data_IF_776439647705
#
_entry.id   IF_776439647705
#
_cell.length_a   1.000
_cell.length_b   1.000
_cell.length_c   1.000
_cell.angle_alpha   90.00
_cell.angle_beta   90.00
_cell.angle_gamma   90.00
#
_symmetry.space_group_name_H-M   'P 1'
#
loop_
_entity.id
_entity.type
_entity.pdbx_description
1 polymer ?
#
# COMPACT_ATOMS: atom_id res chain seq x y z
N UNK A 1 -13.73 -35.59 -1.43
CA UNK A 1 -12.45 -35.83 -1.80
C UNK A 1 -12.27 -34.04 -2.72
N UNK A 2 -11.73 -33.32 -2.72
CA UNK A 2 -11.38 -32.57 -4.10
C UNK A 2 -10.33 -31.53 -3.80
N UNK A 3 -9.11 -31.72 -4.33
CA UNK A 3 -7.87 -31.13 -4.41
C UNK A 3 -7.91 -29.62 -5.49
N UNK A 4 -8.64 -28.60 -5.20
CA UNK A 4 -8.41 -27.51 -6.13
C UNK A 4 -6.76 -26.68 -5.84
N UNK A 5 -5.99 -26.93 -6.14
CA UNK A 5 -4.48 -25.75 -5.93
C UNK A 5 -4.82 -24.86 -7.22
N UNK A 6 -4.75 -23.71 -6.99
CA UNK A 6 -4.85 -22.52 -7.33
C UNK A 6 -3.07 -22.61 -8.59
N UNK A 7 -3.22 -22.54 -9.46
CA UNK A 7 -1.47 -22.43 -10.36
C UNK A 7 -1.59 -20.87 -10.12
N UNK A 8 -0.06 -20.49 -9.73
CA UNK A 8 0.23 -19.12 -10.38
C UNK A 8 0.75 -19.03 -11.73
N UNK A 9 0.13 -17.77 -12.71
CA UNK A 9 -0.23 -17.92 -13.31
C UNK A 9 1.27 -17.39 -14.33
N UNK A 10 2.19 -18.11 -14.92
CA UNK A 10 3.41 -17.37 -15.54
C UNK A 10 3.34 -17.74 -17.25
N UNK A 11 3.71 -16.44 -17.62
CA UNK A 11 4.04 -16.71 -19.23
C UNK A 11 5.19 -17.11 -19.77
N UNK A 12 6.59 -17.00 -19.97
CA UNK A 12 7.68 -17.31 -20.95
C UNK A 12 7.52 -16.92 -22.21
N UNK A 13 8.09 -15.87 -23.06
CA UNK A 13 8.59 -15.90 -24.10
C UNK A 13 9.19 -15.10 -24.84
N UNK A 14 10.43 -15.74 -25.88
CA UNK A 14 11.68 -15.36 -25.57
C UNK A 14 11.98 -14.44 -27.00
N UNK A 15 13.00 -13.64 -27.40
CA UNK A 15 13.89 -13.11 -28.86
C UNK A 15 14.28 -12.13 -28.73
N UNK A 16 15.71 -12.36 -28.55
CA UNK A 16 16.98 -11.73 -29.60
C UNK A 16 16.71 -10.44 -29.85
N UNK A 17 17.37 -9.14 -29.17
CA UNK A 17 18.55 -8.53 -30.27
C UNK A 17 18.69 -7.12 -29.66
N UNK A 18 20.38 -7.03 -29.77
CA UNK A 18 20.92 -5.60 -30.00
C UNK A 18 21.26 -4.50 -28.88
N UNK A 19 22.51 -4.68 -28.05
CA UNK A 19 22.81 -3.56 -27.58
C UNK A 19 22.96 -2.29 -27.55
N UNK A 20 22.61 -0.85 -27.21
CA UNK A 20 23.58 0.46 -27.21
C UNK A 20 24.01 0.30 -25.59
N UNK A 21 25.11 1.11 -26.17
CA UNK A 21 26.08 1.64 -24.94
C UNK A 21 25.70 3.44 -24.61
N UNK A 22 25.60 3.65 -23.69
CA UNK A 22 25.22 5.27 -23.16
C UNK A 22 26.67 5.64 -21.93
N UNK A 23 27.11 6.75 -21.96
CA UNK A 23 28.15 6.75 -20.82
C UNK A 23 28.08 7.52 -19.25
N UNK A 24 28.62 7.73 -18.32
CA UNK A 24 28.27 7.46 -17.16
C UNK A 24 28.11 8.99 -16.37
N UNK A 25 27.21 8.85 -15.72
CA UNK A 25 26.84 10.43 -14.75
C UNK A 25 27.88 10.17 -13.38
N UNK A 26 28.17 11.08 -13.22
CA UNK A 26 29.46 11.61 -11.74
C UNK A 26 28.33 11.90 -10.34
N UNK A 27 29.25 11.42 -9.73
CA UNK A 27 28.28 10.96 -8.09
C UNK A 27 28.07 12.67 -7.68
N UNK A 28 27.60 12.71 -6.83
CA UNK A 28 27.26 14.26 -5.63
C UNK A 28 27.84 13.56 -4.31
N UNK A 29 28.08 14.89 -3.74
CA UNK A 29 29.05 14.43 -2.45
C UNK A 29 27.74 14.02 -1.07
N UNK A 30 28.06 13.88 -0.21
CA UNK A 30 27.65 13.58 0.82
C UNK A 30 26.81 14.49 1.91
N UNK A 31 25.81 14.80 2.36
CA UNK A 31 25.47 15.37 3.52
C UNK A 31 24.96 14.42 4.94
N UNK A 32 25.53 15.36 6.04
CA UNK A 32 25.38 14.36 6.92
C UNK A 32 24.81 13.98 8.44
N UNK A 33 24.38 13.01 9.19
CA UNK A 33 24.19 12.19 9.38
C UNK A 33 22.76 12.44 10.60
N UNK A 34 22.04 11.89 10.47
CA UNK A 34 21.21 11.71 11.95
C UNK A 34 20.42 10.07 11.63
N UNK A 35 19.73 9.54 11.97
CA UNK A 35 19.24 8.17 12.24
C UNK A 35 18.39 7.54 11.65
N UNK A 36 18.38 8.53 10.05
CA UNK A 36 17.64 7.78 9.07
C UNK A 36 18.29 7.30 7.72
N UNK A 37 20.01 6.52 8.08
CA UNK A 37 20.20 6.36 7.18
C UNK A 37 20.37 5.16 6.04
N UNK A 38 18.74 4.23 6.82
CA UNK A 38 18.49 3.71 5.73
C UNK A 38 17.53 3.87 4.51
N UNK A 39 16.84 4.57 5.19
CA UNK A 39 15.29 4.82 4.42
C UNK A 39 16.06 6.14 3.02
N UNK A 40 17.21 7.30 3.51
CA UNK A 40 17.29 8.39 2.50
C UNK A 40 17.99 7.68 1.14
N UNK A 41 18.66 6.53 1.41
CA UNK A 41 19.30 6.03 0.07
C UNK A 41 18.85 4.93 -1.21
N UNK A 42 17.48 4.74 -0.79
CA UNK A 42 16.60 4.16 -1.71
C UNK A 42 15.45 5.00 -2.19
N UNK A 43 15.24 6.54 -2.00
CA UNK A 43 14.10 7.79 -1.93
C UNK A 43 14.90 8.74 -1.54
N UNK A 44 15.71 9.57 -2.76
CA UNK A 44 16.01 11.12 -2.30
C UNK A 44 14.73 11.88 -2.53
N UNK A 45 14.20 11.42 -2.94
CA UNK A 45 13.02 12.53 -3.15
C UNK A 45 11.38 12.89 -1.78
N UNK A 46 11.84 11.50 -0.82
CA UNK A 46 10.75 11.75 0.28
C UNK A 46 10.58 12.95 1.20
N UNK A 47 11.65 13.87 1.09
CA UNK A 47 12.01 15.07 1.89
C UNK A 47 11.83 16.41 0.87
N UNK A 48 11.37 16.43 0.18
CA UNK A 48 10.94 17.47 -0.86
C UNK A 48 9.45 18.00 -0.98
N UNK A 49 8.93 17.56 -1.27
CA UNK A 49 7.32 17.83 -1.17
C UNK A 49 6.52 17.71 0.07
N UNK A 50 6.10 18.93 0.94
CA UNK A 50 5.08 19.11 1.63
C UNK A 50 4.11 19.05 0.71
N UNK A 51 3.32 17.98 0.45
CA UNK A 51 1.83 17.94 0.16
C UNK A 51 1.26 18.43 1.44
N UNK A 52 0.84 19.26 1.12
CA UNK A 52 -0.22 20.01 2.71
C UNK A 52 -1.39 19.57 2.20
N UNK A 53 -1.72 18.46 3.47
CA UNK A 53 -2.71 17.45 3.65
C UNK A 53 -4.24 19.30 3.31
N UNK A 54 -4.67 19.42 2.40
CA UNK A 54 -6.09 20.00 1.86
C UNK A 54 -7.20 18.76 2.13
N UNK A 55 -8.16 19.00 3.32
CA UNK A 55 -9.11 18.25 2.97
C UNK A 55 -9.55 18.46 1.39
N UNK A 56 -10.04 17.42 0.73
CA UNK A 56 -10.74 17.62 0.00
C UNK A 56 -11.91 18.08 0.07
N UNK A 57 -12.13 19.88 -0.47
CA UNK A 57 -12.76 20.45 0.10
C UNK A 57 -14.33 20.51 0.35
N UNK A 58 -15.04 19.85 0.32
CA UNK A 58 -16.66 19.82 0.43
C UNK A 58 -16.93 19.17 1.17
N UNK A 59 -16.69 18.22 2.54
CA UNK A 59 -17.48 18.31 3.81
C UNK A 59 -16.73 18.60 5.19
N UNK A 60 -15.53 19.06 5.44
CA UNK A 60 -14.93 20.12 6.47
C UNK A 60 -15.34 21.44 6.92
N UNK A 61 -16.63 21.72 7.15
CA UNK A 61 -17.17 23.06 7.26
C UNK A 61 -16.46 23.47 8.95
N UNK A 62 -15.62 24.56 8.70
CA UNK A 62 -15.54 24.74 9.96
C UNK A 62 -16.12 25.55 9.88
N UNK A 63 -17.38 24.91 11.30
CA UNK A 63 -17.54 25.71 11.62
C UNK A 63 -16.75 26.87 12.79
N UNK A 64 -16.90 28.28 13.12
CA UNK A 64 -16.44 28.73 13.56
C UNK A 64 -16.57 28.38 15.07
N UNK A 65 -15.16 28.83 15.78
CA UNK A 65 -15.11 28.32 17.15
C UNK A 65 -15.86 27.46 17.87
N UNK A 66 -15.16 26.03 18.46
CA UNK A 66 -15.46 25.21 19.69
C UNK A 66 -16.27 24.15 19.08
N UNK A 67 -16.80 23.64 17.57
CA UNK A 67 -16.53 22.26 17.95
C UNK A 67 -15.34 21.29 17.71
N UNK A 68 -15.30 20.76 18.83
CA UNK A 68 -14.29 19.57 19.29
C UNK A 68 -14.97 18.24 18.47
N UNK A 69 -15.45 18.29 17.49
CA UNK A 69 -16.10 17.40 17.15
C UNK A 69 -16.16 17.37 15.34
N UNK A 70 -15.42 16.10 14.71
CA UNK A 70 -15.09 15.70 13.40
C UNK A 70 -15.64 14.58 12.80
N UNK A 71 -16.42 15.30 11.20
CA UNK A 71 -17.49 14.61 10.73
C UNK A 71 -16.39 13.44 9.58
N UNK A 72 -16.66 12.27 9.29
CA UNK A 72 -16.19 11.52 8.75
C UNK A 72 -17.51 10.30 7.98
N UNK A 73 -17.41 10.49 6.69
CA UNK A 73 -18.08 9.45 5.61
C UNK A 73 -17.70 8.03 5.60
N UNK A 74 -18.59 6.90 5.66
CA UNK A 74 -18.09 5.83 5.64
C UNK A 74 -19.19 5.08 4.55
N UNK A 75 -18.07 4.44 3.90
CA UNK A 75 -18.69 3.20 2.95
C UNK A 75 -18.69 1.48 3.46
N UNK A 76 -19.85 1.43 3.24
CA UNK A 76 -19.14 -0.52 3.73
C UNK A 76 -19.73 -1.21 2.78
N UNK A 77 -18.27 -2.23 2.92
CA UNK A 77 -18.61 -3.39 1.45
C UNK A 77 -19.08 -4.27 2.78
N UNK A 78 -20.00 -5.34 2.40
CA UNK A 78 -20.74 -6.32 3.57
C UNK A 78 -20.62 -7.15 2.51
N UNK A 79 -20.09 -8.74 2.89
CA UNK A 79 -20.23 -9.80 2.74
C UNK A 79 -21.45 -10.63 2.88
N UNK A 80 -22.04 -11.92 2.18
CA UNK A 80 -23.33 -12.65 3.01
C UNK A 80 -23.01 -13.05 3.80
N UNK A 81 -21.72 -13.87 4.51
CA UNK A 81 -21.40 -13.65 5.19
C UNK A 81 -21.34 -13.15 6.73
N UNK A 82 -21.42 -11.57 6.47
CA UNK A 82 -21.01 -10.70 7.29
C UNK A 82 -20.32 -10.23 7.64
N UNK A 83 -19.22 -10.24 7.30
CA UNK A 83 -17.74 -9.79 7.20
C UNK A 83 -17.66 -8.33 6.07
N UNK A 84 -17.16 -7.44 7.08
CA UNK A 84 -17.56 -6.09 6.96
C UNK A 84 -16.29 -5.33 6.57
N UNK A 85 -16.22 -4.45 5.52
CA UNK A 85 -14.78 -3.68 5.07
C UNK A 85 -15.81 -2.39 5.52
N UNK A 86 -14.86 -1.73 5.97
CA UNK A 86 -15.68 -0.22 6.65
C UNK A 86 -14.43 0.86 5.79
N UNK A 87 -15.03 1.86 4.61
CA UNK A 87 -14.18 2.39 3.96
C UNK A 87 -14.38 3.97 4.77
N UNK A 88 -13.43 4.72 5.19
CA UNK A 88 -13.38 6.03 5.55
C UNK A 88 -13.16 7.44 4.18
N UNK A 89 -14.45 7.90 3.82
CA UNK A 89 -14.04 8.23 2.41
C UNK A 89 -12.87 9.42 2.60
N UNK A 90 -12.77 10.42 3.14
CA UNK A 90 -11.47 11.47 3.62
C UNK A 90 -10.48 11.32 3.73
N UNK A 91 -10.04 9.82 3.89
CA UNK A 91 -9.11 8.94 4.40
C UNK A 91 -8.61 7.76 4.26
N UNK A 92 -8.10 8.10 2.85
CA UNK A 92 -7.20 6.83 2.00
C UNK A 92 -6.72 6.39 2.60
N UNK A 93 -7.15 4.47 2.41
CA UNK A 93 -6.28 3.76 3.46
C UNK A 93 -6.78 3.32 4.54
N UNK A 94 -7.84 4.32 5.12
CA UNK A 94 -7.82 4.01 6.52
C UNK A 94 -9.51 3.90 6.69
N UNK A 95 -9.38 2.10 6.84
CA UNK A 95 -10.05 0.76 6.14
C UNK A 95 -10.12 0.18 8.10
N UNK A 96 -11.63 -0.20 8.26
CA UNK A 96 -12.03 -1.20 8.98
C UNK A 96 -12.10 -2.32 8.59
N UNK A 97 -11.71 -3.47 8.99
CA UNK A 97 -11.58 -4.78 8.52
C UNK A 97 -12.51 -5.94 9.74
N UNK A 98 -14.00 -6.44 9.33
CA UNK A 98 -14.51 -7.06 11.11
C UNK A 98 -15.13 -8.23 10.16
N UNK A 99 -15.80 -9.06 11.57
CA UNK A 99 -16.70 -10.23 11.05
C UNK A 99 -17.70 -9.51 11.36
N UNK A 100 -17.99 -8.57 11.75
CA UNK A 100 -19.64 -7.74 11.53
C UNK A 100 -19.95 -6.24 11.06
N UNK A 101 -20.58 -5.69 10.60
CA UNK A 101 -21.08 -4.33 10.37
C UNK A 101 -20.80 -4.17 11.90
N UNK A 102 -21.39 -3.83 12.69
CA UNK A 102 -21.21 -3.35 13.89
C UNK A 102 -19.72 -3.15 14.67
N UNK A 103 -18.70 -4.13 14.88
CA UNK A 103 -17.42 -4.37 14.95
C UNK A 103 -16.43 -3.75 14.00
N UNK A 104 -17.12 -3.57 12.81
CA UNK A 104 -16.16 -2.37 11.46
C UNK A 104 -16.07 -0.90 12.43
N UNK A 105 -17.60 -0.62 12.22
CA UNK A 105 -18.03 0.40 12.97
C UNK A 105 -17.14 0.95 14.05
N UNK A 106 -17.40 -0.10 15.20
CA UNK A 106 -16.88 0.60 16.26
C UNK A 106 -15.47 0.62 16.80
N UNK A 107 -14.60 -0.24 15.77
CA UNK A 107 -12.94 0.05 15.64
C UNK A 107 -12.51 1.22 15.14
N UNK A 108 -13.78 1.93 13.73
CA UNK A 108 -13.20 3.08 13.13
C UNK A 108 -12.78 4.29 13.65
N UNK A 109 -13.48 4.97 15.41
CA UNK A 109 -12.62 5.55 15.87
C UNK A 109 -11.26 5.64 15.95
N UNK A 110 -10.94 4.63 16.59
CA UNK A 110 -9.79 4.37 17.22
C UNK A 110 -8.59 4.53 15.58
N UNK A 111 -9.12 3.81 14.60
CA UNK A 111 -8.40 3.72 13.48
C UNK A 111 -8.39 5.14 12.81
N UNK A 112 -8.95 5.93 12.88
CA UNK A 112 -9.36 7.57 12.27
C UNK A 112 -8.22 8.31 13.21
N UNK A 113 -8.18 8.17 14.94
CA UNK A 113 -6.97 9.09 15.66
C UNK A 113 -5.07 8.05 15.14
N UNK A 114 -5.51 7.07 14.89
CA UNK A 114 -4.37 6.13 14.51
C UNK A 114 -3.74 6.39 13.14
N UNK A 115 -4.51 6.56 12.03
CA UNK A 115 -4.29 7.59 10.62
C UNK A 115 -3.60 9.01 11.02
N UNK A 116 -4.19 9.71 11.68
CA UNK A 116 -4.15 10.67 12.22
C UNK A 116 -2.72 10.93 12.63
N UNK A 117 -2.60 10.12 13.53
CA UNK A 117 -1.25 10.14 14.01
C UNK A 117 -0.07 9.44 13.32
N UNK A 118 -0.36 8.69 12.34
CA UNK A 118 0.61 8.30 11.17
C UNK A 118 0.78 9.14 9.94
N UNK A 119 -0.09 10.21 9.61
CA UNK A 119 -0.24 10.94 9.08
C UNK A 119 0.72 12.56 9.98
N UNK A 120 0.72 12.44 11.16
CA UNK A 120 1.61 13.17 11.78
C UNK A 120 3.22 12.89 11.80
N UNK A 121 3.25 11.85 11.87
CA UNK A 121 4.90 11.13 12.16
C UNK A 121 5.63 11.33 10.63
N UNK A 122 4.80 11.56 9.39
CA UNK A 122 5.59 11.54 8.23
C UNK A 122 5.41 13.33 7.92
N UNK A 123 5.10 14.03 9.52
CA UNK A 123 5.01 15.80 9.56
C UNK A 123 4.08 15.97 8.46
N UNK A 124 2.57 15.78 8.46
CA UNK A 124 1.29 16.21 7.59
C UNK A 124 0.72 16.86 9.13
N UNK A 125 0.22 17.79 8.35
CA UNK A 125 -1.21 19.02 9.42
C UNK A 125 -2.13 17.69 10.08
N UNK A 126 -2.30 17.49 10.99
CA UNK A 126 -4.07 16.59 10.96
C UNK A 126 -4.75 17.44 11.87
N UNK A 127 -6.23 17.10 12.36
CA UNK A 127 -6.44 17.66 13.40
C UNK A 127 -6.31 16.90 14.63
N UNK A 128 -6.32 17.30 15.62
CA UNK A 128 -5.80 17.20 16.99
C UNK A 128 -6.21 16.15 17.55
N UNK A 129 -5.55 15.48 18.56
CA UNK A 129 -5.48 14.10 18.77
C UNK A 129 -7.03 14.32 19.96
N UNK A 130 -7.32 15.46 20.58
CA UNK A 130 -8.65 15.25 21.70
C UNK A 130 -9.96 15.33 20.97
N UNK A 131 -9.82 15.06 19.24
CA UNK A 131 -11.22 15.35 17.94
C UNK A 131 -11.83 14.38 18.44
N UNK A 132 -13.05 14.53 18.90
CA UNK A 132 -14.05 13.74 18.91
C UNK A 132 -14.87 13.20 17.42
N UNK A 133 -14.77 12.00 17.00
CA UNK A 133 -14.74 11.16 16.09
C UNK A 133 -16.61 11.18 15.69
N UNK A 134 -17.67 11.94 15.18
CA UNK A 134 -18.81 11.31 14.23
C UNK A 134 -18.79 10.79 12.66
N UNK A 135 -19.41 9.53 12.82
CA UNK A 135 -19.13 8.76 11.62
C UNK A 135 -20.56 9.00 11.24
N UNK A 136 -20.71 9.14 9.69
CA UNK A 136 -21.80 9.53 8.79
C UNK A 136 -22.15 8.05 7.96
N UNK A 137 -22.96 7.03 7.78
CA UNK A 137 -22.74 6.58 6.67
C UNK A 137 -23.12 6.76 5.35
N UNK A 138 -22.35 6.92 4.21
CA UNK A 138 -22.34 7.93 2.92
C UNK A 138 -23.37 6.66 1.98
N UNK A 139 -23.32 5.32 2.41
CA UNK A 139 -23.11 4.37 1.53
C UNK A 139 -23.14 2.87 2.05
N UNK A 140 -23.65 1.68 1.34
CA UNK A 140 -23.12 0.06 1.10
C UNK A 140 -23.33 -0.49 0.10
N UNK A 141 -22.40 -1.35 0.08
CA UNK A 141 -22.86 -2.25 -0.72
C UNK A 141 -22.71 -3.62 -0.40
N UNK A 142 -23.29 -4.59 -0.73
CA UNK A 142 -23.84 -6.15 -0.16
C UNK A 142 -23.31 -7.00 -1.63
N UNK A 143 -23.19 -8.06 -0.95
CA UNK A 143 -22.76 -9.62 -1.94
C UNK A 143 -21.54 -9.54 -1.95
N UNK A 144 -20.37 -8.90 -2.20
CA UNK A 144 -18.98 -8.81 -2.59
C UNK A 144 -18.11 -7.99 -1.74
N UNK A 145 -17.08 -8.51 -1.72
CA UNK A 145 -16.11 -7.62 -1.10
C UNK A 145 -14.60 -8.25 -1.14
N UNK A 146 -13.63 -7.45 -1.06
CA UNK A 146 -12.24 -7.34 -1.24
C UNK A 146 -11.38 -8.43 0.08
N UNK A 147 -12.34 -9.26 0.41
CA UNK A 147 -12.13 -10.34 1.17
C UNK A 147 -11.31 -11.17 1.05
N UNK A 148 -11.24 -11.77 0.28
CA UNK A 148 -10.23 -12.86 -0.24
C UNK A 148 -9.51 -12.06 -1.27
N UNK A 149 -8.10 -12.48 -2.14
CA UNK A 149 -7.30 -11.94 -2.40
C UNK A 149 -7.83 -12.28 -3.96
N UNK A 150 -7.94 -11.17 -5.24
CA UNK A 150 -8.74 -11.15 -6.33
C UNK A 150 -10.28 -11.01 -5.81
N UNK A 151 -10.79 -10.76 -5.30
CA UNK A 151 -12.23 -10.46 -5.25
C UNK A 151 -12.31 -8.62 -5.88
N UNK A 152 -13.35 -8.78 -6.28
CA UNK A 152 -14.25 -7.89 -6.40
C UNK A 152 -14.23 -6.59 -5.29
N UNK A 153 -13.39 -5.38 -5.22
CA UNK A 153 -14.16 -4.54 -4.85
C UNK A 153 -14.82 -3.51 -5.13
N UNK A 154 -15.70 -2.78 -4.31
CA UNK A 154 -16.51 -1.94 -4.68
C UNK A 154 -16.59 -0.79 -4.97
N UNK A 155 -16.86 0.11 -5.94
CA UNK A 155 -16.52 1.48 -6.57
C UNK A 155 -17.17 2.28 -5.43
N UNK A 156 -16.53 3.49 -4.91
CA UNK A 156 -16.84 4.18 -4.25
C UNK A 156 -17.76 5.88 -4.79
N UNK A 157 -18.64 5.97 -3.84
CA UNK A 157 -19.69 7.35 -4.46
C UNK A 157 -18.28 8.33 -5.37
N UNK A 158 -17.29 8.32 -4.45
CA UNK A 158 -16.03 9.33 -5.75
C UNK A 158 -15.85 9.21 -6.45
N UNK A 159 -15.36 7.54 -6.63
CA UNK A 159 -14.38 6.74 -7.52
C UNK A 159 -14.82 6.83 -8.83
N UNK A 160 -15.75 7.69 -9.45
CA UNK A 160 -16.34 7.83 -10.62
C UNK A 160 -15.40 9.34 -11.25
N UNK A 161 -15.47 9.79 -10.14
CA UNK A 161 -14.47 11.21 -10.63
C UNK A 161 -13.09 11.33 -10.86
N UNK A 162 -12.40 12.41 -11.89
CA UNK A 162 -11.41 12.56 -12.24
C UNK A 162 -10.62 12.80 -11.24
N UNK A 163 -9.37 12.14 -11.08
CA UNK A 163 -8.56 12.43 -10.34
C UNK A 163 -7.36 13.86 -10.47
N UNK A 164 -7.56 14.78 -10.01
CA UNK A 164 -6.38 16.17 -10.10
C UNK A 164 -4.95 15.74 -10.21
N UNK A 165 -3.99 16.76 -10.51
CA UNK A 165 -2.86 16.22 -10.55
C UNK A 165 -1.87 16.49 -8.99
N UNK A 166 -2.36 17.46 -8.39
CA UNK A 166 -1.99 17.61 -7.28
C UNK A 166 -2.69 16.28 -6.50
N UNK A 167 -3.71 16.21 -6.63
CA UNK A 167 -4.30 15.30 -5.62
C UNK A 167 -3.56 13.60 -6.00
N UNK A 168 -3.43 13.04 -7.57
CA UNK A 168 -2.75 12.02 -7.40
C UNK A 168 -1.35 12.10 -6.96
N UNK A 169 -0.44 13.55 -6.67
CA UNK A 169 0.34 13.36 -5.81
C UNK A 169 0.33 13.03 -4.77
N UNK A 170 -1.11 13.67 -4.18
CA UNK A 170 -1.19 13.45 -3.14
C UNK A 170 -1.26 11.89 -2.44
N UNK A 171 -2.22 11.13 -2.93
CA UNK A 171 -2.30 9.68 -3.32
C UNK A 171 -0.81 9.07 -3.02
N UNK A 172 0.00 9.23 -3.91
CA UNK A 172 1.49 9.23 -4.55
C UNK A 172 2.51 9.45 -2.82
N UNK A 173 2.20 10.54 -2.37
CA UNK A 173 3.03 10.40 -1.04
C UNK A 173 2.53 9.48 -0.03
N UNK A 174 0.85 9.21 0.22
CA UNK A 174 0.36 8.50 1.29
C UNK A 174 1.26 6.95 0.79
N UNK A 175 1.59 6.44 -0.46
CA UNK A 175 1.65 5.74 -0.97
C UNK A 175 3.56 5.37 -0.32
N UNK A 176 3.94 6.49 -0.47
CA UNK A 176 5.22 6.40 -0.14
C UNK A 176 5.93 6.49 1.17
N UNK A 177 4.56 7.07 1.65
CA UNK A 177 4.52 6.75 3.58
C UNK A 177 4.52 5.42 4.30
N UNK A 178 3.38 4.91 3.49
CA UNK A 178 3.13 3.40 3.43
C UNK A 178 4.21 2.95 3.28
N UNK A 179 5.39 2.74 2.34
CA UNK A 179 6.68 2.15 1.64
C UNK A 179 7.68 2.32 3.27
N UNK A 180 7.58 3.58 3.67
CA UNK A 180 8.65 3.64 4.26
C UNK A 180 8.57 3.75 5.52
N UNK A 181 7.56 3.10 5.72
CA UNK A 181 7.37 2.56 7.32
C UNK A 181 7.11 1.09 7.40
N UNK A 182 7.00 0.39 5.64
CA UNK A 182 7.22 -1.24 5.59
C UNK A 182 8.62 -1.25 6.06
N UNK A 183 9.51 -0.19 5.10
CA UNK A 183 11.08 -0.75 5.01
C UNK A 183 11.54 -0.45 6.38
N UNK A 184 10.63 0.20 6.77
CA UNK A 184 11.28 0.60 8.77
C UNK A 184 11.22 -0.22 9.22
N UNK A 185 10.22 -0.85 9.01
CA UNK A 185 9.73 -2.30 9.78
C UNK A 185 11.21 -3.26 9.84
N UNK A 186 11.15 -3.59 8.24
CA UNK A 186 12.44 -4.97 7.74
C UNK A 186 13.85 -4.24 8.08
N UNK A 187 14.04 -2.86 8.43
CA UNK A 187 15.30 -2.39 8.87
C UNK A 187 15.79 -2.81 10.67
N UNK A 188 14.21 -2.73 11.05
CA UNK A 188 14.44 -3.64 12.41
C UNK A 188 15.09 -4.76 12.76
N UNK A 189 14.65 -5.38 12.04
CA UNK A 189 15.17 -7.03 11.92
C UNK A 189 16.35 -7.58 11.54
N UNK A 190 17.24 -6.53 10.93
CA UNK A 190 18.69 -6.67 10.84
C UNK A 190 19.09 -5.85 11.04
N UNK A 191 19.51 -5.72 12.63
CA UNK A 191 20.22 -5.39 13.30
C UNK A 191 21.56 -5.37 12.94
N UNK A 192 22.12 -6.47 12.28
CA UNK A 192 23.46 -6.92 11.69
C UNK A 192 23.78 -6.71 10.47
N UNK A 193 23.98 -5.43 10.55
CA UNK A 193 25.47 -5.09 9.24
C UNK A 193 25.03 -3.29 9.29
N UNK A 194 25.35 -2.36 9.75
CA UNK A 194 25.83 -0.98 9.22
C UNK A 194 27.07 -1.37 8.67
N UNK A 195 27.19 -1.95 7.42
CA UNK A 195 28.40 -1.08 6.14
C UNK A 195 28.28 0.72 6.68
N UNK A 196 29.08 0.96 7.42
CA UNK A 196 29.54 2.45 7.66
C UNK A 196 30.03 3.23 6.55
N UNK A 197 29.85 2.40 5.51
CA UNK A 197 30.21 3.06 3.97
C UNK A 197 29.38 2.79 2.92
N UNK A 198 27.83 3.02 3.26
CA UNK A 198 26.86 3.24 2.65
C UNK A 198 26.80 2.19 1.49
N UNK A 199 27.34 0.68 1.75
CA UNK A 199 26.87 -0.42 0.74
C UNK A 199 25.29 -0.55 1.22
N UNK A 200 24.89 -1.47 -0.11
CA UNK A 200 23.27 -1.84 0.27
C UNK A 200 23.04 -2.82 1.23
N UNK A 201 21.27 -2.09 1.44
CA UNK A 201 20.61 -2.82 2.66
C UNK A 201 20.95 -4.16 2.65
N UNK A 202 21.26 -4.65 4.15
CA UNK A 202 21.65 -6.05 4.35
C UNK A 202 20.48 -6.52 3.84
N UNK A 203 20.25 -7.96 3.04
CA UNK A 203 19.74 -9.18 2.95
C UNK A 203 19.12 -9.10 4.04
N UNK A 204 17.76 -9.60 4.09
CA UNK A 204 16.73 -10.06 5.32
C UNK A 204 17.46 -11.58 4.89
N UNK A 205 17.44 -12.66 5.97
CA UNK A 205 17.74 -14.15 6.14
C UNK A 205 16.78 -14.70 5.68
N UNK A 206 17.23 -15.86 4.84
CA UNK A 206 16.19 -16.57 4.23
C UNK A 206 15.25 -17.52 5.41
N UNK A 207 15.74 -17.94 6.52
CA UNK A 207 15.23 -18.56 7.96
C UNK A 207 13.63 -17.39 8.50
N UNK A 208 14.01 -15.94 8.52
CA UNK A 208 13.03 -14.99 8.78
C UNK A 208 12.44 -14.68 7.64
N UNK A 209 12.80 -14.82 5.94
CA UNK A 209 11.34 -14.61 5.10
C UNK A 209 10.85 -15.64 4.67
N UNK A 210 11.28 -17.28 5.43
CA UNK A 210 10.24 -18.26 4.75
C UNK A 210 10.14 -18.38 5.91
N UNK A 211 9.94 -17.86 7.42
CA UNK A 211 9.23 -18.49 8.80
C UNK A 211 7.52 -18.38 8.45
N UNK A 212 6.93 -19.29 9.19
CA UNK A 212 5.44 -18.70 9.34
C UNK A 212 5.10 -19.09 10.66
N UNK A 213 4.29 -18.40 11.09
CA UNK A 213 3.41 -18.26 12.25
C UNK A 213 2.35 -19.93 12.85
N UNK A 214 1.82 -20.43 11.07
CA UNK A 214 1.10 -21.58 11.40
C UNK A 214 1.60 -21.88 10.06
N UNK A 215 0.81 -23.14 9.97
CA UNK A 215 1.23 -23.98 8.59
C UNK A 215 -0.25 -23.15 7.49
N UNK A 216 0.18 -23.12 6.20
CA UNK A 216 -0.27 -22.97 5.34
C UNK A 216 -0.55 -20.76 5.24
N UNK A 217 -0.08 -20.13 6.36
CA UNK A 217 -0.01 -18.95 6.68
C UNK A 217 0.90 -18.59 5.98
N UNK A 218 0.84 -17.06 5.44
CA UNK A 218 1.76 -16.06 4.73
C UNK A 218 3.38 -16.28 5.79
N UNK A 219 4.01 -16.34 4.62
CA UNK A 219 5.72 -16.09 5.11
C UNK A 219 5.91 -14.99 4.78
N UNK A 220 7.04 -13.95 5.39
CA UNK A 220 7.24 -13.07 5.11
C UNK A 220 7.56 -12.76 3.51
N UNK A 221 8.48 -13.31 2.98
CA UNK A 221 8.77 -13.43 1.78
C UNK A 221 7.36 -13.18 0.71
N UNK A 222 6.44 -14.16 0.90
CA UNK A 222 5.59 -14.16 0.28
C UNK A 222 4.43 -12.63 1.00
N UNK A 223 4.29 -12.01 1.55
CA UNK A 223 3.66 -10.74 1.86
C UNK A 223 4.25 -9.80 0.96
N UNK A 224 5.79 -10.00 1.17
CA UNK A 224 6.48 -8.79 0.29
C UNK A 224 6.63 -9.22 -0.94
N UNK A 225 6.33 -10.05 -1.71
CA UNK A 225 6.00 -10.26 -2.98
C UNK A 225 4.89 -9.56 -3.49
N UNK A 226 3.91 -10.50 -2.55
CA UNK A 226 2.51 -10.02 -2.74
C UNK A 226 2.31 -7.97 -2.73
N UNK A 227 2.96 -8.15 -1.97
CA UNK A 227 2.68 -6.47 -1.94
C UNK A 227 3.45 -5.73 -3.05
N UNK A 228 4.73 -6.41 -3.54
CA UNK A 228 5.21 -5.80 -4.79
C UNK A 228 4.31 -6.05 -6.24
N UNK A 229 3.67 -7.08 -5.80
CA UNK A 229 3.30 -7.60 -7.49
C UNK A 229 1.71 -6.72 -7.58
N UNK A 230 1.14 -6.44 -6.52
CA UNK A 230 -0.01 -5.23 -6.28
C UNK A 230 0.08 -4.25 -7.08
N UNK A 231 1.43 -3.65 -6.90
CA UNK A 231 1.80 -2.19 -8.18
C UNK A 231 1.51 -2.32 -9.23
N UNK A 232 2.38 -3.53 -9.94
CA UNK A 232 1.87 -3.90 -11.41
C UNK A 232 0.11 -3.94 -11.94
N UNK A 233 0.05 -4.75 -11.00
CA UNK A 233 -1.52 -5.40 -10.88
C UNK A 233 -2.27 -3.87 -11.11
N UNK A 234 -2.81 -2.99 -9.88
CA UNK A 234 -3.22 -1.74 -9.70
C UNK A 234 -2.91 -0.81 -11.15
N UNK A 235 -1.34 -0.68 -11.53
CA UNK A 235 -1.67 -0.07 -12.85
C UNK A 235 -2.07 -0.25 -14.16
N UNK A 236 -2.02 -1.71 -13.79
CA UNK A 236 -2.60 -2.44 -15.16
C UNK A 236 -4.04 -2.39 -15.55
N UNK A 237 -4.84 -1.85 -14.16
CA UNK A 237 -6.33 -1.73 -14.34
C UNK A 237 -6.34 -0.12 -15.01
N UNK A 238 -5.41 0.31 -15.21
CA UNK A 238 -5.61 1.68 -15.31
C UNK A 238 -5.77 1.99 -17.20
N UNK A 239 -4.81 1.03 -17.44
CA UNK A 239 -3.70 1.46 -18.54
C UNK A 239 -4.33 0.16 -19.85
N UNK A 240 -3.81 -0.02 -21.07
CA UNK A 240 -3.71 -0.99 -21.99
C UNK A 240 -2.20 -1.38 -21.38
N UNK A 241 -2.43 -3.41 -21.51
CA UNK A 241 -0.74 -3.65 -21.10
C UNK A 241 0.25 -3.59 -21.77
N UNK A 242 0.18 -3.39 -23.32
CA UNK A 242 0.88 -2.81 -24.13
C UNK A 242 1.74 -1.56 -23.75
N UNK A 243 1.21 -0.99 -23.19
CA UNK A 243 1.41 0.48 -22.18
C UNK A 243 2.44 0.17 -21.06
N UNK A 244 2.64 -1.22 -20.21
CA UNK A 244 3.00 -1.93 -19.02
C UNK A 244 4.18 -1.25 -19.69
N UNK A 245 5.68 -1.12 -18.04
CA UNK A 245 6.95 -1.26 -18.35
C UNK A 245 6.94 -2.73 -18.80
N UNK A 246 8.00 -2.45 -19.73
CA UNK A 246 8.53 -3.63 -19.90
C UNK A 246 9.71 -4.10 -18.83
N UNK A 247 10.02 -3.31 -17.64
CA UNK A 247 10.49 -3.62 -16.73
C UNK A 247 9.77 -4.75 -15.77
N UNK A 248 8.77 -4.67 -15.87
CA UNK A 248 7.93 -5.79 -15.13
C UNK A 248 7.69 -6.89 -15.65
N UNK A 249 8.48 -7.39 -16.85
CA UNK A 249 8.60 -8.88 -17.36
C UNK A 249 9.72 -9.38 -16.48
N UNK A 250 10.90 -8.93 -15.94
CA UNK A 250 12.28 -9.45 -15.64
C UNK A 250 12.06 -9.27 -13.64
N UNK A 251 11.21 -9.33 -13.32
CA UNK A 251 11.42 -9.31 -11.44
C UNK A 251 11.12 -10.21 -11.11
N UNK A 252 11.13 -11.71 -11.43
CA UNK A 252 11.03 -12.64 -10.22
C UNK A 252 12.60 -13.14 -9.81
N UNK A 253 13.36 -12.47 -10.78
CA UNK A 253 14.65 -13.18 -10.46
C UNK A 253 15.77 -12.09 -9.54
N UNK A 254 15.09 -10.75 -9.19
CA UNK A 254 15.61 -9.90 -8.69
C UNK A 254 15.30 -10.04 -6.79
N UNK A 255 16.32 -9.92 -6.17
CA UNK A 255 16.57 -9.89 -4.71
C UNK A 255 15.23 -9.36 -4.24
N UNK A 256 15.07 -9.51 -2.94
CA UNK A 256 13.63 -8.94 -2.86
C UNK A 256 13.23 -7.54 -2.28
N UNK A 257 14.20 -7.00 -1.72
CA UNK A 257 14.62 -5.46 -1.74
C UNK A 257 14.63 -4.62 -2.93
N UNK A 258 15.57 -5.38 -4.16
CA UNK A 258 15.45 -4.42 -5.10
C UNK A 258 14.58 -4.98 -5.67
N UNK A 259 13.62 -5.62 -5.99
CA UNK A 259 12.51 -5.81 -6.46
C UNK A 259 11.40 -4.89 -5.88
N UNK A 260 10.93 -4.58 -4.93
CA UNK A 260 10.18 -3.93 -3.65
C UNK A 260 10.26 -2.58 -4.31
N UNK A 261 12.08 -2.26 -4.44
CA UNK A 261 12.41 -1.10 -5.14
C UNK A 261 11.77 -0.59 -6.61
N UNK A 262 11.98 -1.79 -7.25
CA UNK A 262 11.94 -1.40 -8.46
C UNK A 262 10.22 -1.25 -8.76
N UNK A 263 9.27 -2.32 -8.06
CA UNK A 263 7.98 -1.80 -8.32
C UNK A 263 7.09 -0.87 -8.00
N UNK A 264 7.76 -0.20 -6.63
CA UNK A 264 7.21 1.27 -6.55
C UNK A 264 7.69 2.13 -7.41
N UNK A 265 9.22 2.16 -8.07
CA UNK A 265 9.49 3.21 -8.99
C UNK A 265 9.17 3.15 -10.08
N UNK A 266 8.93 1.96 -10.46
CA UNK A 266 8.06 1.81 -12.14
C UNK A 266 6.87 1.94 -11.74
N UNK A 267 5.64 1.75 -10.79
CA UNK A 267 4.24 1.89 -10.80
C UNK A 267 4.17 3.50 -10.30
N UNK A 268 4.73 4.47 -9.34
CA UNK A 268 4.71 5.56 -9.21
C UNK A 268 5.27 6.63 -11.03
N UNK A 269 6.46 6.17 -11.27
CA UNK A 269 6.42 6.83 -12.82
C UNK A 269 5.72 6.23 -13.88
N UNK A 270 4.68 5.19 -13.72
CA UNK A 270 3.99 5.04 -14.70
C UNK A 270 2.62 6.18 -14.38
N UNK A 271 2.14 5.88 -12.95
CA UNK A 271 1.33 6.41 -12.28
C UNK A 271 1.16 8.44 -12.56
N UNK A 272 2.23 9.02 -12.74
CA UNK A 272 2.68 10.29 -13.07
C UNK A 272 2.66 10.37 -14.34
N UNK A 273 3.12 9.53 -15.13
CA UNK A 273 2.70 9.39 -16.83
C UNK A 273 1.43 8.59 -17.14
N UNK A 274 0.15 9.19 -16.20
CA UNK A 274 -1.14 9.14 -17.10
C UNK A 274 -1.55 10.21 -17.61
N UNK A 275 -2.12 10.17 -18.58
CA UNK A 275 -3.05 11.51 -19.14
C UNK A 275 -4.10 12.03 -18.48
N UNK A 276 -4.74 13.26 -19.01
CA UNK A 276 -5.79 13.70 -17.84
C UNK A 276 -7.14 12.65 -18.37
N UNK A 277 -6.87 11.92 -19.82
CA UNK A 277 -7.95 11.17 -20.20
C UNK A 277 -7.88 9.79 -19.41
N UNK A 278 -6.68 9.41 -19.06
CA UNK A 278 -6.62 8.07 -18.18
C UNK A 278 -7.28 8.38 -16.81
N UNK A 279 -7.16 9.64 -16.55
CA UNK A 279 -6.99 9.81 -14.87
C UNK A 279 -8.45 10.64 -15.10
N UNK A 280 -9.58 10.04 -16.30
CA UNK A 280 -10.48 10.46 -15.78
C UNK A 280 -11.64 9.52 -16.19
N UNK A 281 -11.45 8.58 -16.65
CA UNK A 281 -11.58 7.05 -17.51
C UNK A 281 -12.18 5.89 -16.34
N UNK A 282 -13.22 5.39 -16.97
CA UNK A 282 -14.09 4.38 -16.05
C UNK A 282 -13.19 2.85 -16.88
N UNK A 283 -12.85 2.02 -16.34
CA UNK A 283 -11.69 0.99 -17.32
C UNK A 283 -12.67 -0.34 -17.16
N UNK A 284 -13.09 -1.08 -17.91
CA UNK A 284 -12.96 -2.56 -17.58
C UNK A 284 -12.35 -3.36 -17.76
N UNK A 285 -11.63 -4.01 -17.12
CA UNK A 285 -9.77 -5.01 -17.38
C UNK A 285 -10.85 -6.22 -18.21
N UNK A 286 -10.21 -6.87 -18.67
CA UNK A 286 -10.35 -7.83 -19.83
C UNK A 286 -8.86 -8.76 -19.15
N UNK A 287 -8.17 -8.98 -18.78
CA UNK A 287 -6.86 -9.85 -18.51
C UNK A 287 -6.23 -9.62 -16.89
N UNK A 288 -6.08 -10.49 -16.67
CA UNK A 288 -5.54 -10.69 -15.00
C UNK A 288 -6.82 -10.36 -14.34
N UNK A 289 -7.79 -10.66 -14.36
CA UNK A 289 -9.06 -10.92 -13.37
C UNK A 289 -10.11 -11.70 -13.74
N UNK A 290 -11.02 -12.01 -12.40
CA UNK A 290 -11.91 -13.14 -12.72
C UNK A 290 -13.15 -12.24 -12.16
N UNK A 291 -13.50 -10.80 -12.63
CA UNK A 291 -14.40 -10.12 -12.87
C UNK A 291 -13.75 -8.95 -13.60
N UNK A 292 -14.06 -9.20 -15.04
CA UNK A 292 -14.43 -8.41 -15.90
C UNK A 292 -15.53 -7.31 -16.32
N UNK A 293 -16.38 -7.38 -15.15
CA UNK A 293 -17.17 -6.65 -15.02
C UNK A 293 -17.04 -5.36 -13.60
N UNK A 294 -16.18 -5.21 -13.40
CA UNK A 294 -15.12 -4.81 -12.23
C UNK A 294 -15.48 -3.27 -12.43
N UNK A 295 -15.85 -2.10 -12.52
CA UNK A 295 -15.09 -1.27 -12.91
C UNK A 295 -14.13 -0.66 -12.24
N UNK A 296 -12.94 -0.15 -13.04
CA UNK A 296 -12.14 0.74 -12.29
C UNK A 296 -11.85 1.84 -12.69
N UNK A 297 -10.82 2.63 -11.96
CA UNK A 297 -10.92 4.61 -11.89
C UNK A 297 -10.23 4.68 -11.32
N UNK A 298 -8.87 5.72 -11.73
CA UNK A 298 -7.51 6.28 -11.30
C UNK A 298 -8.09 6.24 -10.07
N UNK A 299 -8.84 6.97 -9.27
CA UNK A 299 -9.59 7.03 -8.01
C UNK A 299 -9.48 5.96 -7.06
N UNK A 300 -10.24 4.85 -7.34
CA UNK A 300 -10.18 3.75 -6.92
C UNK A 300 -8.76 3.01 -6.55
N UNK A 301 -8.05 3.00 -7.81
CA UNK A 301 -6.67 2.29 -8.03
C UNK A 301 -5.87 2.83 -6.82
N UNK A 302 -5.73 4.01 -6.92
CA UNK A 302 -4.95 4.80 -6.13
C UNK A 302 -5.55 4.73 -4.80
N UNK A 303 -6.32 4.54 -4.14
CA UNK A 303 -7.23 4.38 -2.95
C UNK A 303 -7.14 2.91 -2.30
N UNK A 304 -6.79 1.73 -3.33
CA UNK A 304 -6.39 0.30 -3.29
C UNK A 304 -5.08 0.45 -3.18
N UNK A 305 -4.46 0.83 -3.68
CA UNK A 305 -2.95 0.63 -3.55
C UNK A 305 -2.68 0.73 -2.05
N UNK A 306 -3.31 2.17 -1.38
CA UNK A 306 -2.45 2.53 0.15
C UNK A 306 -2.94 1.60 0.50
N UNK A 307 -4.65 1.36 0.80
CA UNK A 307 -5.15 0.13 1.80
C UNK A 307 -5.01 -1.21 1.68
N UNK A 308 -4.40 -1.80 0.59
CA UNK A 308 -3.50 -2.97 0.29
C UNK A 308 -1.89 -2.93 0.97
N UNK A 309 -1.52 -1.87 1.25
CA UNK A 309 0.02 -2.25 1.88
C UNK A 309 -0.27 -1.52 2.71
N UNK A 310 -1.08 -1.07 3.38
CA UNK A 310 -1.27 -0.86 4.75
C UNK A 310 -1.55 -1.90 5.66
N UNK A 311 -2.57 -2.51 5.04
CA UNK A 311 -3.15 -3.99 5.11
C UNK A 311 -1.88 -4.85 5.32
N UNK A 312 -1.06 -4.90 4.45
CA UNK A 312 -0.16 -5.54 4.50
C UNK A 312 1.17 -5.79 5.03
N UNK A 313 1.40 -4.30 5.57
CA UNK A 313 2.09 -3.87 7.06
C UNK A 313 1.94 -4.21 8.01
N UNK A 314 0.55 -4.22 8.21
CA UNK A 314 -0.11 -4.85 9.93
C UNK A 314 0.60 -6.31 9.56
N UNK A 315 -0.18 -7.03 8.36
CA UNK A 315 0.01 -8.47 8.22
C UNK A 315 2.07 -8.93 8.68
N UNK A 316 2.80 -7.59 8.29
CA UNK A 316 4.10 -8.15 8.54
C UNK A 316 4.44 -8.04 10.04
N UNK A 317 4.12 -6.66 10.44
CA UNK A 317 3.82 -6.43 11.88
C UNK A 317 3.57 -7.73 13.46
N UNK A 318 2.38 -8.53 12.41
CA UNK A 318 1.97 -9.51 12.96
C UNK A 318 2.52 -10.76 13.05
N UNK A 319 3.55 -10.85 11.87
CA UNK A 319 4.33 -11.92 11.14
C UNK A 319 5.53 -11.81 12.38
N UNK A 320 6.11 -10.88 12.34
CA UNK A 320 7.50 -10.43 13.08
C UNK A 320 7.22 -10.34 14.50
N UNK A 321 5.85 -10.25 15.04
CA UNK A 321 5.90 -10.15 16.29
C UNK A 321 5.47 -11.54 17.04
N UNK A 322 5.08 -12.70 16.19
CA UNK A 322 4.92 -13.85 16.26
C UNK A 322 6.09 -14.81 16.13
N UNK A 323 7.11 -14.34 15.36
CA UNK A 323 8.12 -14.88 15.38
C UNK A 323 9.27 -14.39 16.67
N UNK A 324 9.28 -13.08 16.76
CA UNK A 324 9.67 -12.73 18.01
C UNK A 324 9.02 -13.58 19.66
N UNK A 325 7.95 -13.83 19.84
CA UNK A 325 7.27 -14.54 20.57
C UNK A 325 7.94 -15.97 20.95
N UNK A 326 8.08 -16.46 19.60
CA UNK A 326 8.45 -17.81 19.52
C UNK A 326 10.31 -17.98 20.02
N UNK A 327 10.70 -17.17 19.57
CA UNK A 327 12.32 -17.11 20.33
C UNK A 327 12.41 -16.76 21.77
N UNK A 328 12.01 -15.73 22.22
CA UNK A 328 11.80 -15.65 23.50
C UNK A 328 11.26 -17.24 24.68
N UNK A 329 10.50 -17.58 24.10
CA UNK A 329 9.94 -19.28 24.41
C UNK A 329 10.81 -20.15 24.40
N UNK A 330 12.02 -20.01 23.61
CA UNK A 330 13.47 -21.06 23.18
C UNK A 330 14.48 -20.61 23.71
N UNK A 331 14.25 -19.57 24.94
CA UNK A 331 15.47 -19.29 25.52
C UNK A 331 15.72 -20.50 27.04
N UNK A 332 16.53 -21.26 26.99
CA UNK A 332 16.47 -22.19 28.23
C UNK A 332 16.60 -21.22 29.28
N UNK A 333 15.95 -21.94 30.35
CA UNK A 333 15.79 -21.39 31.72
C UNK A 333 17.14 -21.36 32.30
N UNK A 334 18.05 -20.17 33.18
CA UNK A 334 19.51 -19.72 33.19
C UNK A 334 19.86 -21.02 34.08
#
# INVERSE_FOLDING_TARGET
MLKSGNPALRISGSSDRHSFILPPFAPPKPLTEGPSGCLIQLYPNIGRTRVLWRPLDRHIRKTRADSLEMKYSVFLEINPDGRTLAHVLELAGCISRADSRQEALQRLPGLIHEYHAWLRGHGEATPAEDVAIDLQIAGESSGYGPFDPGNAAALLPDDPQPVARDELEYYLALAAYGRADLLGLLCRETPAALGTDGSPLPELPDDLLDWQPAPHSFSLRRVLRHIGNAEEWYVSRLVSPETLPAEWEHDEDLPLLQFLAMERRTAVDRLRRLTDDELSRVVYPSQWTDHPEEPWTARKALRRLIEHEREHTAQVREILAARRGMLDHHKPDP
#
